data_IF_892024850936
#
_entry.id   IF_892024850936
#
_cell.length_a   1.000
_cell.length_b   1.000
_cell.length_c   1.000
_cell.angle_alpha   90.00
_cell.angle_beta   90.00
_cell.angle_gamma   90.00
#
_symmetry.space_group_name_H-M   'P 1'
#
loop_
_entity.id
_entity.type
_entity.pdbx_description
1 polymer ?
#
# COMPACT_ATOMS: atom_id res chain seq x y z
N UNK A 1 10.22 -8.59 -36.45
CA UNK A 1 9.41 -9.79 -35.24
C UNK A 1 9.83 -10.55 -33.96
N UNK A 2 10.55 -11.95 -34.52
CA UNK A 2 11.02 -12.74 -34.04
C UNK A 2 12.72 -12.46 -33.05
N UNK A 3 13.11 -11.18 -33.53
CA UNK A 3 14.77 -11.16 -32.64
C UNK A 3 14.55 -10.24 -31.53
N UNK A 4 13.14 -9.32 -31.43
CA UNK A 4 12.88 -8.73 -30.04
C UNK A 4 12.66 -9.84 -28.80
N UNK A 5 11.31 -10.59 -28.92
CA UNK A 5 11.15 -11.74 -27.61
C UNK A 5 12.13 -12.30 -27.41
N UNK A 6 13.50 -12.73 -28.25
CA UNK A 6 14.63 -13.62 -27.87
C UNK A 6 15.51 -12.72 -26.67
N UNK A 7 15.17 -11.73 -26.81
CA UNK A 7 16.19 -10.67 -26.08
C UNK A 7 15.52 -10.55 -24.29
N UNK A 8 14.12 -10.30 -24.47
CA UNK A 8 13.78 -10.16 -23.33
C UNK A 8 13.64 -11.67 -22.80
N UNK A 9 13.46 -12.25 -23.31
CA UNK A 9 13.13 -13.92 -22.39
C UNK A 9 14.32 -14.65 -21.87
N UNK A 10 15.70 -13.87 -22.24
CA UNK A 10 17.12 -14.03 -22.19
C UNK A 10 17.33 -12.98 -20.81
N UNK A 11 17.08 -11.72 -21.20
CA UNK A 11 16.97 -10.61 -20.10
C UNK A 11 16.51 -11.38 -18.51
N UNK A 12 15.18 -11.38 -18.68
CA UNK A 12 14.55 -12.23 -17.62
C UNK A 12 14.68 -13.56 -17.17
N UNK A 13 15.89 -14.48 -17.94
CA UNK A 13 16.39 -15.66 -17.59
C UNK A 13 17.49 -15.76 -16.49
N UNK A 14 18.56 -14.80 -17.37
CA UNK A 14 19.34 -14.21 -16.31
C UNK A 14 19.56 -12.87 -15.01
N UNK A 15 17.83 -12.24 -15.13
CA UNK A 15 17.41 -11.73 -14.03
C UNK A 15 17.37 -12.80 -12.72
N UNK A 16 16.57 -13.48 -13.37
CA UNK A 16 15.99 -14.91 -12.59
C UNK A 16 17.10 -15.36 -11.53
N UNK A 17 18.26 -16.33 -12.59
CA UNK A 17 19.63 -16.49 -11.70
C UNK A 17 19.98 -15.68 -11.01
N UNK A 18 20.03 -14.69 -11.55
CA UNK A 18 21.17 -13.30 -10.54
C UNK A 18 20.14 -13.11 -9.14
N UNK A 19 18.92 -12.94 -9.40
CA UNK A 19 17.85 -12.85 -8.06
C UNK A 19 18.12 -14.14 -7.22
N UNK A 20 18.23 -15.31 -8.27
CA UNK A 20 18.71 -16.74 -7.02
C UNK A 20 19.77 -16.31 -6.23
N UNK A 21 20.71 -16.38 -6.69
CA UNK A 21 22.04 -16.00 -6.22
C UNK A 21 21.90 -14.99 -4.92
N UNK A 22 21.33 -13.95 -5.21
CA UNK A 22 21.45 -13.25 -4.28
C UNK A 22 20.29 -13.32 -2.90
N UNK A 23 19.30 -14.32 -3.60
CA UNK A 23 17.88 -14.58 -2.23
C UNK A 23 19.15 -15.77 -1.18
N UNK A 24 19.59 -16.48 -1.91
CA UNK A 24 20.73 -17.43 -1.53
C UNK A 24 21.54 -17.34 -0.17
N UNK A 25 22.41 -16.01 -0.78
CA UNK A 25 23.52 -15.40 -0.26
C UNK A 25 22.74 -14.32 1.62
N UNK A 26 21.17 -13.73 0.90
CA UNK A 26 20.71 -13.30 1.94
C UNK A 26 20.09 -14.58 2.74
N UNK A 27 20.02 -15.20 2.18
CA UNK A 27 19.37 -16.61 3.12
C UNK A 27 20.55 -16.90 4.06
N UNK A 28 21.68 -17.26 3.61
CA UNK A 28 22.98 -17.43 4.16
C UNK A 28 23.65 -16.69 5.55
N UNK A 29 23.56 -15.45 5.10
CA UNK A 29 23.65 -14.38 5.77
C UNK A 29 22.96 -14.79 6.99
N UNK A 30 21.55 -14.76 6.46
CA UNK A 30 20.49 -14.72 8.18
C UNK A 30 20.67 -16.14 8.72
N UNK A 31 21.35 -17.46 8.43
CA UNK A 31 21.72 -18.60 8.59
C UNK A 31 22.67 -18.43 9.42
N UNK A 32 23.64 -17.72 9.23
CA UNK A 32 24.99 -17.79 10.13
C UNK A 32 24.53 -17.41 11.42
N UNK A 33 23.78 -16.42 11.12
CA UNK A 33 23.56 -15.46 12.20
C UNK A 33 22.41 -15.50 13.22
N UNK A 34 22.03 -16.68 13.39
CA UNK A 34 21.07 -17.28 13.85
C UNK A 34 21.42 -18.92 14.72
N UNK A 35 21.10 -19.10 15.78
CA UNK A 35 22.01 -20.06 16.83
C UNK A 35 21.47 -21.69 15.90
N UNK A 36 21.87 -22.63 15.54
CA UNK A 36 21.62 -23.87 15.39
C UNK A 36 20.33 -24.61 16.49
N UNK A 37 20.47 -24.03 17.21
CA UNK A 37 19.33 -25.04 18.13
C UNK A 37 18.12 -24.45 17.98
N UNK A 38 17.81 -23.53 16.81
CA UNK A 38 16.39 -23.00 16.54
C UNK A 38 16.01 -23.90 15.62
N UNK A 39 16.60 -24.39 15.21
CA UNK A 39 16.27 -25.59 13.52
C UNK A 39 15.33 -24.91 12.84
N UNK A 40 16.12 -24.00 12.41
CA UNK A 40 15.75 -23.12 10.77
C UNK A 40 15.49 -24.54 9.82
N UNK A 41 14.15 -24.69 8.95
CA UNK A 41 13.94 -25.26 7.85
C UNK A 41 13.80 -24.68 6.60
N UNK A 42 12.99 -23.15 6.58
CA UNK A 42 13.16 -22.65 5.68
C UNK A 42 13.31 -21.36 5.97
N UNK A 43 13.38 -20.64 4.98
CA UNK A 43 13.20 -18.78 4.58
C UNK A 43 12.76 -18.48 3.60
N UNK A 44 11.86 -17.74 3.85
CA UNK A 44 10.55 -17.17 2.55
C UNK A 44 10.65 -15.79 2.73
N UNK A 45 10.48 -14.96 1.43
CA UNK A 45 10.14 -13.66 1.24
C UNK A 45 8.76 -13.59 0.96
N UNK A 46 7.84 -13.27 2.08
CA UNK A 46 6.41 -12.69 1.88
C UNK A 46 5.52 -10.92 2.13
N UNK A 47 5.99 -10.77 0.94
CA UNK A 47 5.47 -9.29 0.51
C UNK A 47 6.75 -8.67 1.06
N UNK A 48 6.89 -7.29 2.08
CA UNK A 48 7.77 -6.76 2.75
C UNK A 48 8.41 -7.61 3.53
N UNK A 49 8.40 -8.53 3.92
CA UNK A 49 8.90 -9.42 5.43
C UNK A 49 9.84 -10.19 4.96
N UNK A 50 10.53 -10.82 5.91
CA UNK A 50 11.73 -12.25 5.22
C UNK A 50 10.76 -13.04 6.63
N UNK A 51 10.64 -14.05 6.38
CA UNK A 51 9.92 -14.94 7.53
C UNK A 51 11.11 -16.39 7.31
N UNK A 52 10.87 -16.51 8.51
CA UNK A 52 11.86 -17.50 8.76
C UNK A 52 11.53 -18.60 9.67
N UNK A 53 11.46 -19.72 9.14
CA UNK A 53 10.40 -21.24 9.50
C UNK A 53 11.79 -22.20 10.23
N UNK A 54 11.23 -21.89 11.85
CA UNK A 54 11.51 -23.00 12.63
C UNK A 54 11.12 -24.06 13.03
N UNK A 55 11.59 -25.11 13.56
CA UNK A 55 11.14 -26.42 14.41
C UNK A 55 11.24 -26.16 15.84
N UNK A 56 11.83 -25.06 16.04
CA UNK A 56 12.29 -24.92 17.56
C UNK A 56 12.02 -23.30 17.80
N UNK A 57 10.84 -22.39 18.03
CA UNK A 57 10.81 -20.71 17.90
C UNK A 57 11.12 -19.98 19.03
N UNK A 58 10.86 -21.23 20.07
CA UNK A 58 10.94 -21.04 21.79
C UNK A 58 12.58 -20.28 21.95
N UNK A 59 13.85 -20.55 21.46
CA UNK A 59 14.52 -20.46 21.21
C UNK A 59 14.85 -18.62 20.95
N UNK A 60 14.01 -18.35 19.99
CA UNK A 60 14.10 -17.33 19.24
C UNK A 60 13.28 -16.30 19.81
N UNK A 61 12.16 -16.87 20.21
CA UNK A 61 11.07 -15.54 21.45
C UNK A 61 11.82 -15.40 22.86
N UNK A 62 12.78 -16.40 23.49
CA UNK A 62 13.71 -16.34 24.54
C UNK A 62 15.05 -15.10 24.57
N UNK A 63 15.82 -15.57 22.84
CA UNK A 63 16.79 -14.51 22.74
C UNK A 63 16.32 -13.51 21.75
N UNK A 64 15.39 -12.63 22.01
CA UNK A 64 14.32 -11.81 21.24
C UNK A 64 15.96 -10.43 20.92
N UNK A 65 16.69 -10.69 21.44
CA UNK A 65 17.85 -9.77 21.19
C UNK A 65 19.11 -10.14 19.98
N UNK A 66 19.19 -11.08 19.26
CA UNK A 66 19.74 -11.61 17.94
C UNK A 66 18.79 -11.14 17.06
N UNK A 67 17.59 -11.41 17.15
CA UNK A 67 16.22 -11.49 16.22
C UNK A 67 16.66 -9.09 16.19
N UNK A 68 16.88 -8.62 17.09
CA UNK A 68 16.94 -6.90 16.90
C UNK A 68 18.55 -6.74 15.64
N UNK A 69 19.47 -7.71 16.45
CA UNK A 69 20.84 -7.36 15.88
C UNK A 69 20.77 -7.96 14.40
N UNK A 70 20.30 -8.79 14.13
CA UNK A 70 20.07 -9.57 12.56
C UNK A 70 19.57 -8.12 11.72
N UNK A 71 17.92 -7.84 12.43
CA UNK A 71 17.61 -6.69 11.77
C UNK A 71 17.86 -5.56 11.67
N UNK A 72 18.69 -5.15 12.43
CA UNK A 72 19.66 -3.64 12.69
C UNK A 72 20.61 -3.87 11.55
N UNK A 73 21.76 -5.42 10.86
CA UNK A 73 22.62 -5.48 10.49
C UNK A 73 22.19 -5.75 8.75
N UNK A 74 20.78 -6.32 8.59
CA UNK A 74 20.20 -6.23 6.98
C UNK A 74 19.54 -5.43 6.60
N UNK A 75 19.31 -4.67 7.92
CA UNK A 75 18.47 -3.59 7.73
C UNK A 75 16.50 -3.58 7.22
N UNK A 76 16.10 -5.13 7.01
CA UNK A 76 15.14 -6.09 6.11
C UNK A 76 14.39 -6.45 7.83
N UNK A 77 13.20 -6.33 7.41
CA UNK A 77 12.20 -6.92 8.92
C UNK A 77 12.22 -8.89 8.63
N UNK A 78 12.38 -8.96 9.85
CA UNK A 78 12.10 -10.31 10.09
C UNK A 78 11.20 -10.98 10.64
N UNK A 79 10.43 -11.44 10.37
CA UNK A 79 9.40 -12.61 10.96
C UNK A 79 9.26 -13.82 11.29
N UNK A 80 8.98 -15.05 12.53
CA UNK A 80 9.41 -15.80 12.99
C UNK A 80 8.12 -16.52 12.81
N UNK A 81 8.63 -17.77 12.43
CA UNK A 81 7.07 -18.59 12.11
C UNK A 81 7.20 -20.04 12.39
N UNK A 82 6.53 -20.30 13.06
CA UNK A 82 6.85 -22.09 13.33
C UNK A 82 6.58 -23.02 11.90
N UNK A 83 7.44 -23.41 11.85
CA UNK A 83 6.90 -24.74 10.74
C UNK A 83 6.00 -25.38 10.72
N UNK A 84 5.35 -25.58 9.61
CA UNK A 84 4.08 -25.99 9.37
C UNK A 84 4.00 -27.59 10.41
N UNK A 85 5.14 -28.44 9.99
CA UNK A 85 5.03 -29.71 10.83
C UNK A 85 4.96 -29.74 11.97
N UNK A 86 5.06 -29.26 12.82
CA UNK A 86 5.85 -28.67 14.53
C UNK A 86 4.09 -28.17 15.39
N UNK A 87 3.45 -27.61 13.86
CA UNK A 87 2.20 -27.11 14.66
C UNK A 87 0.62 -27.94 15.22
N UNK A 88 0.16 -27.63 16.02
CA UNK A 88 -0.79 -28.56 16.76
C UNK A 88 -1.76 -28.54 15.05
N UNK A 89 -3.42 -29.54 15.33
CA UNK A 89 -4.00 -29.12 14.72
C UNK A 89 -5.27 -27.84 15.23
N UNK A 90 -5.59 -27.24 14.56
CA UNK A 90 -6.33 -26.00 14.50
C UNK A 90 -7.57 -26.47 15.63
N UNK A 91 -8.00 -27.29 15.63
CA UNK A 91 -9.12 -28.01 16.90
C UNK A 91 -8.43 -28.77 18.11
N UNK A 92 -7.70 -28.97 18.36
CA UNK A 92 -6.49 -28.88 19.43
C UNK A 92 -6.15 -27.99 19.93
N UNK A 93 -5.42 -26.85 19.11
CA UNK A 93 -4.95 -26.01 19.30
C UNK A 93 -5.76 -24.89 20.05
N UNK A 94 -7.27 -25.11 19.59
CA UNK A 94 -8.28 -23.76 20.32
C UNK A 94 -8.56 -24.25 21.20
N UNK A 95 -8.92 -25.66 21.72
CA UNK A 95 -9.18 -26.11 23.05
C UNK A 95 -7.54 -25.37 23.73
N UNK A 96 -6.53 -26.04 23.64
CA UNK A 96 -5.86 -25.23 24.84
C UNK A 96 -5.60 -23.93 24.56
N UNK A 97 -6.16 -22.46 23.54
CA UNK A 97 -5.78 -21.43 23.41
C UNK A 97 -7.18 -21.30 24.46
N UNK A 98 -8.47 -21.83 24.47
CA UNK A 98 -9.47 -21.89 25.30
C UNK A 98 -9.25 -22.35 27.12
N UNK A 99 -8.38 -23.05 27.70
CA UNK A 99 -7.83 -23.25 28.61
C UNK A 99 -6.51 -22.35 29.12
N UNK A 100 -5.82 -21.80 28.18
CA UNK A 100 -4.71 -20.59 28.62
C UNK A 100 -5.35 -19.36 28.77
N UNK A 101 -6.27 -19.08 27.99
CA UNK A 101 -6.89 -17.60 28.03
C UNK A 101 -8.30 -17.74 29.04
N UNK A 102 -8.26 -16.70 29.93
CA UNK A 102 -9.18 -16.65 31.40
C UNK A 102 -10.67 -16.05 30.51
N UNK A 103 -11.76 -16.82 30.65
CA UNK A 103 -13.09 -17.11 30.55
C UNK A 103 -13.64 -15.29 30.35
N UNK A 104 -12.87 -14.58 31.45
CA UNK A 104 -13.25 -13.25 32.00
C UNK A 104 -12.92 -12.45 30.28
N UNK A 105 -12.16 -12.85 29.58
CA UNK A 105 -11.53 -11.76 28.01
C UNK A 105 -12.53 -11.81 27.36
N UNK A 106 -13.64 -12.96 27.43
CA UNK A 106 -14.91 -12.96 26.54
C UNK A 106 -14.17 -13.14 25.43
N UNK A 107 -13.41 -14.17 24.85
CA UNK A 107 -13.46 -14.82 23.33
C UNK A 107 -14.60 -15.02 22.81
N UNK A 108 -14.81 -14.19 21.38
CA UNK A 108 -16.02 -14.53 20.49
C UNK A 108 -15.47 -15.28 19.71
N UNK A 109 -14.49 -15.31 19.16
CA UNK A 109 -14.07 -16.14 17.79
C UNK A 109 -12.51 -16.39 17.46
N UNK A 110 -12.36 -17.82 16.99
CA UNK A 110 -10.54 -18.11 16.87
C UNK A 110 -11.15 -18.09 15.50
N UNK A 111 -9.54 -17.85 14.99
CA UNK A 111 -9.92 -18.14 13.30
C UNK A 111 -8.41 -18.38 13.09
N UNK A 112 -7.66 -19.59 12.40
CA UNK A 112 -6.61 -19.94 12.04
C UNK A 112 -5.84 -19.82 10.69
N UNK A 113 -4.95 -19.66 10.38
CA UNK A 113 -4.66 -19.15 8.80
C UNK A 113 -3.16 -20.31 8.64
N UNK A 114 -3.21 -20.99 8.58
CA UNK A 114 -2.22 -22.33 8.33
C UNK A 114 -1.08 -21.39 7.22
N UNK A 115 -1.47 -20.87 6.10
CA UNK A 115 -0.66 -20.90 5.18
C UNK A 115 0.87 -19.46 6.06
N UNK A 116 0.32 -18.42 6.82
CA UNK A 116 1.65 -18.12 7.42
C UNK A 116 1.85 -18.53 9.08
N UNK A 117 0.87 -19.49 9.73
CA UNK A 117 0.66 -19.93 10.99
C UNK A 117 0.54 -19.31 11.89
N UNK A 118 -0.38 -17.97 11.91
CA UNK A 118 -1.10 -17.16 12.73
C UNK A 118 -2.45 -17.71 13.32
N UNK A 119 -2.99 -17.39 14.24
CA UNK A 119 -3.73 -18.10 15.02
C UNK A 119 -4.66 -16.18 15.68
N UNK A 120 -5.72 -15.72 14.63
CA UNK A 120 -6.47 -14.41 14.85
C UNK A 120 -7.14 -15.05 16.26
N UNK A 121 -7.39 -14.27 17.01
CA UNK A 121 -8.24 -14.26 18.18
C UNK A 121 -8.65 -13.22 18.74
N UNK A 122 -10.55 -13.26 18.37
CA UNK A 122 -11.35 -11.97 18.55
C UNK A 122 -11.98 -12.33 20.27
N UNK A 123 -11.29 -11.13 21.21
CA UNK A 123 -11.72 -11.08 22.73
C UNK A 123 -12.38 -9.69 23.03
N UNK A 124 -13.65 -9.58 23.49
CA UNK A 124 -14.17 -8.30 24.07
C UNK A 124 -12.79 -7.76 25.46
N UNK A 125 -12.06 -8.39 25.83
CA UNK A 125 -10.94 -7.78 27.01
C UNK A 125 -9.25 -8.16 25.98
N UNK A 126 -9.11 -7.60 25.24
CA UNK A 126 -8.02 -8.74 24.04
C UNK A 126 -6.82 -8.37 25.42
N UNK A 127 -6.60 -7.85 26.56
CA UNK A 127 -5.53 -7.47 27.39
C UNK A 127 -5.38 -8.73 28.28
N UNK A 128 -6.23 -9.20 28.19
CA UNK A 128 -6.35 -10.35 29.37
C UNK A 128 -6.00 -11.78 28.76
N UNK A 129 -6.19 -11.53 27.19
CA UNK A 129 -5.00 -12.65 26.27
C UNK A 129 -3.82 -12.44 25.61
N UNK A 130 -3.56 -11.50 26.17
CA UNK A 130 -1.76 -10.74 25.91
C UNK A 130 -1.34 -11.27 27.25
N UNK A 131 -2.28 -10.76 28.28
CA UNK A 131 -1.45 -11.07 29.37
C UNK A 131 -0.52 -10.10 30.07
N UNK A 132 -0.22 -9.89 31.67
CA UNK A 132 1.65 -9.59 31.45
C UNK A 132 2.13 -9.35 31.15
N UNK A 133 2.79 -8.29 30.10
CA UNK A 133 4.44 -8.59 29.26
C UNK A 133 4.21 -9.26 28.93
N UNK A 134 2.79 -9.68 28.10
CA UNK A 134 2.78 -11.14 26.92
C UNK A 134 2.90 -12.09 27.32
N UNK A 135 3.14 -12.80 28.63
CA UNK A 135 3.42 -14.01 29.14
C UNK A 135 2.13 -15.16 28.36
N UNK A 136 0.68 -14.83 28.45
CA UNK A 136 0.15 -15.55 27.93
C UNK A 136 0.07 -15.56 26.38
N UNK A 137 0.70 -14.72 25.45
CA UNK A 137 0.71 -15.06 24.31
C UNK A 137 1.68 -15.93 24.38
N UNK A 138 2.93 -15.74 24.89
CA UNK A 138 4.38 -16.55 24.82
C UNK A 138 3.69 -18.18 25.37
N UNK A 139 2.43 -18.04 26.12
CA UNK A 139 2.35 -19.58 26.31
C UNK A 139 1.77 -20.28 25.22
N UNK A 140 0.53 -19.99 24.96
CA UNK A 140 0.04 -20.31 23.25
C UNK A 140 1.26 -20.62 22.44
N UNK A 141 2.11 -19.49 21.95
CA UNK A 141 3.05 -20.06 21.49
C UNK A 141 3.95 -21.55 21.74
N UNK A 142 4.19 -21.51 22.94
CA UNK A 142 5.29 -22.28 23.47
C UNK A 142 4.30 -23.89 23.54
N UNK A 143 2.99 -23.77 23.48
CA UNK A 143 2.24 -24.99 23.53
C UNK A 143 1.17 -25.15 22.25
N UNK A 144 0.77 -24.56 21.35
CA UNK A 144 0.37 -24.59 20.17
C UNK A 144 1.43 -24.71 19.39
N UNK A 145 2.48 -24.27 19.13
CA UNK A 145 3.24 -23.57 18.35
C UNK A 145 2.39 -22.55 16.91
N UNK A 146 1.73 -22.17 17.34
CA UNK A 146 0.79 -21.24 16.80
C UNK A 146 1.50 -19.79 17.07
N UNK A 147 1.10 -18.86 16.14
CA UNK A 147 1.46 -17.55 16.63
C UNK A 147 0.24 -16.61 16.98
N UNK A 148 -0.18 -16.18 18.01
CA UNK A 148 -1.62 -15.51 18.63
C UNK A 148 -1.53 -13.69 17.95
N UNK A 149 -2.19 -13.50 16.82
CA UNK A 149 -2.75 -11.95 16.66
C UNK A 149 -3.71 -11.73 17.89
N UNK A 150 -3.86 -11.20 18.63
CA UNK A 150 -5.00 -11.08 19.44
C UNK A 150 -5.67 -9.94 18.99
N UNK A 151 -7.33 -9.48 18.56
CA UNK A 151 -7.71 -8.44 18.37
C UNK A 151 -9.08 -8.38 19.12
N UNK A 152 -9.24 -6.92 19.15
CA UNK A 152 -10.79 -6.33 19.79
C UNK A 152 -11.78 -6.91 19.18
N UNK A 153 -12.62 -8.26 19.70
CA UNK A 153 -14.29 -8.23 19.43
C UNK A 153 -14.97 -6.79 18.84
N UNK A 154 -15.23 -6.35 17.80
CA UNK A 154 -15.76 -5.30 17.81
C UNK A 154 -17.49 -5.14 18.33
N UNK A 155 -17.68 -4.06 18.86
CA UNK A 155 -19.40 -3.75 19.14
C UNK A 155 -20.58 -3.62 17.98
N UNK A 156 -19.78 -3.75 17.01
CA UNK A 156 -20.92 -3.73 15.40
C UNK A 156 -19.87 -4.37 14.65
N UNK A 157 -20.36 -5.45 14.11
CA UNK A 157 -20.33 -6.97 13.35
C UNK A 157 -20.27 -6.19 11.70
N UNK A 158 -18.99 -5.81 11.14
CA UNK A 158 -19.30 -5.49 9.87
C UNK A 158 -19.32 -6.31 8.89
N UNK A 159 -20.17 -6.60 7.81
CA UNK A 159 -20.02 -7.47 7.11
C UNK A 159 -19.04 -7.12 6.00
N UNK A 160 -18.42 -6.06 5.56
CA UNK A 160 -17.41 -6.33 4.71
C UNK A 160 -16.15 -6.72 5.19
N UNK A 161 -15.80 -6.14 7.07
CA UNK A 161 -14.77 -7.13 7.50
C UNK A 161 -14.76 -8.52 7.43
N UNK A 162 -15.97 -8.90 7.79
CA UNK A 162 -16.21 -10.55 7.37
C UNK A 162 -15.82 -10.83 5.77
N UNK A 163 -16.42 -10.69 4.96
CA UNK A 163 -16.57 -11.17 3.37
C UNK A 163 -15.29 -10.76 3.43
N UNK A 164 -14.02 -9.80 3.64
CA UNK A 164 -12.74 -9.20 3.34
C UNK A 164 -11.72 -10.56 3.89
N UNK A 165 -12.27 -10.53 5.00
CA UNK A 165 -11.16 -12.27 6.08
C UNK A 165 -12.27 -13.76 5.31
N UNK A 166 -13.15 -13.90 4.96
CA UNK A 166 -13.44 -14.96 4.13
C UNK A 166 -13.01 -15.22 3.01
N UNK A 167 -12.89 -13.61 1.64
CA UNK A 167 -11.78 -13.90 0.23
C UNK A 167 -10.22 -14.62 1.11
N UNK A 168 -9.58 -13.78 1.82
CA UNK A 168 -8.59 -13.84 1.89
C UNK A 168 -8.03 -15.21 2.78
N UNK A 169 -8.92 -15.72 3.54
CA UNK A 169 -9.23 -17.59 3.92
C UNK A 169 -8.97 -18.33 3.20
N UNK A 170 -10.27 -18.43 2.52
CA UNK A 170 -10.72 -19.02 1.08
C UNK A 170 -9.61 -19.45 0.16
N UNK A 171 -8.96 -18.44 -0.41
CA UNK A 171 -7.87 -17.94 -1.23
C UNK A 171 -6.12 -18.39 -0.54
N UNK A 172 -5.93 -18.78 0.25
CA UNK A 172 -5.02 -18.14 1.45
C UNK A 172 -3.71 -18.70 0.79
N UNK A 173 -3.85 -19.82 -0.23
CA UNK A 173 -2.59 -20.72 -0.65
C UNK A 173 -2.44 -19.97 -1.96
N UNK A 174 -3.58 -19.02 -2.39
CA UNK A 174 -3.32 -18.05 -3.75
C UNK A 174 -2.33 -16.59 -2.85
N UNK A 175 -3.05 -16.11 -1.58
CA UNK A 175 -2.24 -15.22 -1.10
C UNK A 175 -1.31 -15.38 -0.78
N UNK A 176 -0.05 -16.47 -0.07
CA UNK A 176 0.87 -17.05 -0.02
C UNK A 176 1.77 -17.10 -1.18
N UNK A 177 1.20 -17.40 -2.56
CA UNK A 177 2.07 -17.31 -4.08
C UNK A 177 2.29 -16.21 -4.02
N UNK A 178 1.16 -14.81 -3.81
CA UNK A 178 1.03 -13.38 -4.06
C UNK A 178 2.10 -12.44 -3.47
N UNK A 179 2.38 -13.17 -2.00
CA UNK A 179 3.34 -12.48 -1.07
C UNK A 179 4.84 -13.09 -1.63
N UNK A 180 4.89 -14.46 -2.11
CA UNK A 180 6.02 -14.61 -2.49
C UNK A 180 6.86 -13.94 -3.32
N UNK A 181 5.58 -13.82 -4.59
CA UNK A 181 6.21 -13.12 -5.78
C UNK A 181 6.39 -11.35 -5.42
N UNK A 182 5.56 -10.77 -5.06
CA UNK A 182 5.93 -9.69 -4.27
C UNK A 182 7.37 -9.32 -3.55
N UNK A 183 7.56 -9.94 -2.77
CA UNK A 183 8.77 -10.54 -1.85
C UNK A 183 9.66 -10.49 -2.52
N UNK A 184 10.04 -11.13 -3.50
CA UNK A 184 11.14 -11.53 -4.62
C UNK A 184 11.11 -10.50 -5.40
N UNK A 185 9.89 -9.13 -5.77
CA UNK A 185 9.85 -8.00 -6.47
C UNK A 185 10.55 -6.93 -5.66
N UNK A 186 10.72 -6.74 -4.25
CA UNK A 186 10.97 -6.07 -3.31
C UNK A 186 12.45 -6.07 -3.20
N UNK A 187 12.90 -7.07 -3.35
CA UNK A 187 14.19 -7.45 -2.70
C UNK A 187 15.14 -8.02 -3.53
N UNK A 188 14.93 -7.66 -5.10
CA UNK A 188 15.64 -7.62 -6.18
C UNK A 188 17.14 -6.90 -5.86
N UNK A 189 17.96 -7.39 -6.71
CA UNK A 189 19.09 -5.92 -6.71
C UNK A 189 19.00 -5.40 -7.41
N UNK A 190 19.50 -3.75 -7.10
CA UNK A 190 20.08 -2.34 -7.76
C UNK A 190 20.77 -2.88 -9.16
N UNK A 191 20.09 -2.92 -10.13
CA UNK A 191 20.88 -2.76 -11.46
C UNK A 191 21.34 -1.75 -12.06
N UNK A 192 20.18 -0.57 -11.74
CA UNK A 192 21.10 0.93 -12.59
C UNK A 192 20.99 1.16 -11.45
N UNK A 193 22.92 2.02 -11.15
CA UNK A 193 23.23 2.97 -10.12
C UNK A 193 22.65 4.72 -10.19
N UNK A 194 22.19 5.08 -11.64
CA UNK A 194 22.02 6.11 -11.81
C UNK A 194 20.68 6.72 -11.09
N UNK A 195 20.91 8.16 -10.52
CA UNK A 195 19.90 8.65 -9.50
C UNK A 195 19.19 9.78 -10.24
N UNK A 196 17.99 9.67 -10.46
CA UNK A 196 16.87 10.89 -10.81
C UNK A 196 15.74 10.19 -10.52
N UNK A 197 14.95 10.58 -9.59
CA UNK A 197 13.86 10.52 -9.28
C UNK A 197 12.49 11.79 -9.64
N UNK A 198 11.46 11.06 -10.53
CA UNK A 198 10.55 11.93 -11.36
C UNK A 198 8.82 11.76 -11.17
N UNK A 199 8.28 12.86 -10.41
CA UNK A 199 6.75 12.71 -10.48
C UNK A 199 5.97 13.27 -11.74
N UNK A 200 5.15 12.31 -12.01
CA UNK A 200 4.23 12.39 -12.85
C UNK A 200 3.10 12.44 -12.63
N UNK A 201 2.41 13.70 -12.85
CA UNK A 201 0.98 13.61 -12.21
C UNK A 201 -0.48 13.26 -13.29
N UNK A 202 -0.91 11.94 -13.05
CA UNK A 202 -1.94 11.66 -14.19
C UNK A 202 -3.49 11.92 -13.49
N UNK A 203 -3.88 12.36 -12.34
CA UNK A 203 -5.12 12.93 -11.87
C UNK A 203 -4.62 13.35 -10.92
N UNK A 204 -5.95 14.62 -10.58
CA UNK A 204 -6.26 15.21 -9.55
C UNK A 204 -5.10 16.63 -9.28
N UNK A 205 -5.27 17.12 -10.72
CA UNK A 205 -3.77 18.25 -10.58
C UNK A 205 -4.87 19.59 -11.15
N UNK A 206 -5.19 20.42 -10.55
CA UNK A 206 -6.14 21.48 -10.40
C UNK A 206 -7.38 21.00 -11.07
N UNK A 207 -7.44 20.40 -10.52
CA UNK A 207 -9.44 19.46 -10.02
C UNK A 207 -9.62 18.94 -8.89
N UNK A 208 -10.47 18.35 -8.90
CA UNK A 208 -10.91 17.65 -7.76
C UNK A 208 -11.79 16.55 -8.13
N UNK A 209 -10.86 14.90 -7.57
CA UNK A 209 -11.37 13.80 -8.50
C UNK A 209 -10.10 13.33 -8.97
N UNK A 210 -10.18 11.73 -9.23
CA UNK A 210 -9.40 11.12 -10.05
C UNK A 210 -7.55 11.38 -9.62
N UNK A 211 -7.23 11.15 -8.59
CA UNK A 211 -5.96 11.45 -7.97
C UNK A 211 -5.45 10.22 -8.41
N UNK A 212 -4.28 10.76 -8.90
CA UNK A 212 -3.39 9.72 -9.57
C UNK A 212 -1.59 9.95 -9.99
N UNK A 213 -0.85 9.61 -8.76
CA UNK A 213 0.50 10.16 -9.25
C UNK A 213 1.57 9.05 -9.16
N UNK A 214 2.34 9.19 -10.28
CA UNK A 214 2.96 8.18 -10.74
C UNK A 214 4.82 8.78 -10.09
N UNK A 215 5.54 8.32 -9.19
CA UNK A 215 6.49 7.87 -8.90
C UNK A 215 7.34 7.22 -9.46
N UNK A 216 8.64 7.84 -10.05
CA UNK A 216 9.74 6.77 -10.53
C UNK A 216 10.92 7.17 -10.44
N UNK A 217 11.59 5.96 -9.98
CA UNK A 217 13.43 6.19 -9.79
C UNK A 217 14.10 5.38 -11.35
N UNK A 218 15.42 5.31 -11.11
CA UNK A 218 16.23 4.34 -12.22
C UNK A 218 15.55 2.77 -12.20
N UNK A 219 15.12 2.58 -10.73
CA UNK A 219 15.24 1.43 -10.24
C UNK A 219 13.17 0.77 -9.79
N UNK A 220 12.34 1.65 -9.97
CA UNK A 220 11.31 1.44 -9.37
C UNK A 220 10.01 2.17 -10.08
N UNK A 221 8.84 1.78 -10.13
CA UNK A 221 7.44 2.67 -10.39
C UNK A 221 6.35 2.44 -9.60
N UNK A 222 6.35 3.56 -8.63
CA UNK A 222 5.31 3.28 -7.37
C UNK A 222 4.06 4.53 -7.80
N UNK A 223 2.81 4.08 -8.05
CA UNK A 223 1.48 4.91 -7.80
C UNK A 223 1.18 4.97 -6.63
N UNK A 224 0.75 6.46 -6.51
CA UNK A 224 0.10 7.12 -5.44
C UNK A 224 -1.22 7.32 -5.59
N UNK A 225 -2.73 6.64 -4.91
CA UNK A 225 -3.54 7.15 -5.18
C UNK A 225 -3.87 6.61 -6.57
N UNK A 226 -5.03 6.15 -6.94
CA UNK A 226 -5.94 6.19 -8.40
C UNK A 226 -7.24 5.72 -8.60
N UNK A 227 -7.92 7.02 -8.43
CA UNK A 227 -9.25 7.63 -8.01
C UNK A 227 -10.02 7.57 -9.01
N UNK A 228 -10.99 7.75 -9.04
CA UNK A 228 -12.26 8.43 -9.90
C UNK A 228 -12.92 9.68 -9.98
N UNK A 229 -13.17 10.18 -10.57
CA UNK A 229 -13.49 11.90 -10.88
C UNK A 229 -15.33 11.29 -11.11
N UNK A 230 -16.22 11.53 -9.76
CA UNK A 230 -17.44 10.95 -9.73
C UNK A 230 -18.51 12.21 -10.33
N UNK A 231 -17.72 13.55 -10.32
CA UNK A 231 -18.82 14.60 -11.15
C UNK A 231 -18.71 14.99 -11.55
N UNK A 232 -17.38 14.29 -12.75
CA UNK A 232 -17.69 15.14 -13.91
C UNK A 232 -17.21 12.96 -14.92
N UNK A 233 -18.14 12.42 -15.51
CA UNK A 233 -18.36 11.12 -16.12
C UNK A 233 -17.21 11.16 -17.34
N UNK A 234 -17.33 12.21 -18.48
CA UNK A 234 -16.72 12.21 -19.62
C UNK A 234 -15.13 12.32 -19.04
N UNK A 235 -14.32 12.87 -17.79
CA UNK A 235 -13.03 12.70 -17.54
C UNK A 235 -12.94 12.25 -16.23
N UNK A 236 -13.74 10.81 -15.75
CA UNK A 236 -13.78 10.13 -15.09
C UNK A 236 -12.46 9.27 -14.14
N UNK A 237 -11.31 9.00 -15.08
CA UNK A 237 -10.70 8.63 -14.84
C UNK A 237 -9.01 8.96 -14.97
N UNK A 238 -8.09 8.99 -14.57
CA UNK A 238 -6.57 8.93 -14.37
C UNK A 238 -6.08 9.04 -16.15
N UNK A 239 -5.12 9.65 -16.30
CA UNK A 239 -4.47 9.32 -17.62
C UNK A 239 -3.42 8.00 -17.62
N UNK A 240 -4.09 7.27 -17.50
CA UNK A 240 -3.01 5.51 -18.09
C UNK A 240 -2.66 5.26 -18.54
N UNK A 241 -2.99 6.29 -19.83
CA UNK A 241 -2.87 6.25 -21.27
C UNK A 241 -1.26 6.98 -21.63
N UNK A 242 -0.57 7.94 -20.24
CA UNK A 242 0.42 8.55 -20.52
C UNK A 242 1.58 7.59 -21.06
N UNK A 243 2.60 8.57 -21.56
CA UNK A 243 3.62 6.76 -21.62
C UNK A 243 4.42 6.54 -21.04
N UNK A 244 4.79 7.67 -19.52
CA UNK A 244 5.45 7.20 -18.76
C UNK A 244 4.87 5.83 -17.52
N UNK A 245 3.18 5.74 -18.02
CA UNK A 245 3.00 4.20 -16.98
C UNK A 245 3.19 3.26 -18.00
N UNK A 246 3.15 2.68 -17.24
CA UNK A 246 3.37 1.02 -17.98
C UNK A 246 2.92 -0.20 -16.36
N UNK A 247 1.55 -0.70 -16.56
CA UNK A 247 1.35 -1.17 -15.78
C UNK A 247 2.42 -2.98 -15.50
N UNK A 248 3.02 -3.07 -16.25
CA UNK A 248 3.78 -4.32 -16.25
C UNK A 248 5.22 -3.88 -15.42
N UNK A 249 5.53 -2.72 -15.38
CA UNK A 249 6.84 -1.63 -14.07
C UNK A 249 6.31 -1.62 -13.42
N UNK A 250 4.89 -1.75 -13.06
CA UNK A 250 4.73 -0.87 -11.79
C UNK A 250 5.14 -1.82 -10.35
N UNK A 251 5.58 -1.31 -9.05
CA UNK A 251 6.20 -1.96 -8.20
C UNK A 251 5.00 -2.11 -6.89
N UNK A 252 4.61 -1.19 -6.99
CA UNK A 252 3.35 -1.32 -6.31
C UNK A 252 2.83 0.16 -6.36
N UNK A 253 1.31 0.54 -5.83
CA UNK A 253 0.01 1.29 -5.90
C UNK A 253 0.36 1.65 -4.22
N UNK A 254 -0.11 2.48 -3.57
CA UNK A 254 -0.09 3.12 -2.25
C UNK A 254 -1.50 3.64 -2.36
N UNK A 255 -2.46 3.62 -1.66
CA UNK A 255 -3.61 4.56 -1.27
C UNK A 255 -3.61 5.05 0.19
N UNK A 256 -3.52 6.44 -0.10
CA UNK A 256 -3.82 7.21 1.18
C UNK A 256 -4.67 7.61 2.05
N UNK A 257 -6.10 6.87 1.43
CA UNK A 257 -7.18 7.18 2.00
C UNK A 257 -8.33 6.47 0.92
N UNK A 258 -9.56 6.35 1.54
CA UNK A 258 -10.12 5.31 1.02
C UNK A 258 -11.21 5.96 0.56
N UNK A 259 -11.38 7.65 -0.11
CA UNK A 259 -12.76 7.86 -0.67
C UNK A 259 -12.42 7.89 -2.33
N UNK A 260 -13.45 7.88 -3.33
CA UNK A 260 -13.40 7.05 -4.62
C UNK A 260 -12.61 7.66 -5.16
N UNK A 261 -12.41 9.09 -5.06
CA UNK A 261 -11.28 10.07 -5.64
C UNK A 261 -9.92 9.97 -5.44
N UNK A 262 -9.78 8.98 -4.65
CA UNK A 262 -8.07 8.36 -4.49
C UNK A 262 -8.18 6.93 -4.71
N UNK A 263 -8.92 6.40 -4.18
CA UNK A 263 -9.01 4.59 -4.45
C UNK A 263 -9.66 3.67 -5.46
N UNK A 264 -10.84 4.73 -5.75
CA UNK A 264 -12.10 4.49 -6.71
C UNK A 264 -11.38 3.66 -8.06
N UNK A 265 -10.77 3.67 -8.48
CA UNK A 265 -10.25 3.19 -9.75
C UNK A 265 -8.67 1.85 -9.68
N UNK A 266 -8.32 1.93 -8.21
CA UNK A 266 -7.33 1.06 -7.77
C UNK A 266 -7.59 -0.54 -9.05
N UNK A 267 -8.47 -0.97 -8.76
CA UNK A 267 -9.58 -2.52 -9.20
C UNK A 267 -9.39 -1.88 -10.78
N UNK A 268 -9.34 -1.23 -11.23
CA UNK A 268 -9.11 -1.13 -12.36
C UNK A 268 -7.41 -1.59 -13.20
N UNK A 269 -6.53 -1.49 -12.22
CA UNK A 269 -5.68 -2.14 -12.28
C UNK A 269 -5.12 -3.38 -12.25
N UNK A 270 -5.96 -4.05 -11.61
CA UNK A 270 -6.17 -5.62 -11.72
C UNK A 270 -6.73 -6.09 -12.94
N UNK A 271 -8.05 -5.69 -13.50
CA UNK A 271 -8.42 -6.06 -14.61
C UNK A 271 -7.60 -6.09 -15.50
N UNK A 272 -6.60 -4.67 -15.99
CA UNK A 272 -5.74 -4.53 -17.02
C UNK A 272 -4.12 -5.42 -16.94
N UNK A 273 -4.09 -6.31 -16.01
CA UNK A 273 -2.73 -7.21 -15.45
C UNK A 273 -2.12 -6.78 -14.26
N UNK A 274 -2.14 -5.20 -13.19
CA UNK A 274 -1.39 -5.83 -12.42
C UNK A 274 -1.72 -6.64 -11.77
N UNK A 275 -0.74 -7.26 -11.07
CA UNK A 275 0.03 -8.26 -10.17
C UNK A 275 0.63 -7.76 -8.66
N UNK A 276 1.27 -6.77 -8.40
CA UNK A 276 1.74 -6.08 -7.53
C UNK A 276 0.80 -5.28 -6.03
N UNK A 277 1.72 -5.60 -5.17
CA UNK A 277 0.84 -5.18 -3.90
C UNK A 277 -0.18 -3.48 -4.13
N UNK A 278 -0.65 -3.74 -3.23
CA UNK A 278 -1.39 -2.03 -2.92
C UNK A 278 -1.40 -2.35 -1.44
N UNK A 279 -0.31 -1.02 -1.13
CA UNK A 279 -0.49 -0.43 0.37
C UNK A 279 -1.02 0.19 1.05
N UNK A 280 -1.57 0.35 2.44
CA UNK A 280 -2.81 1.40 2.94
C UNK A 280 -2.84 0.71 4.54
N UNK A 281 -3.59 2.07 5.32
CA UNK A 281 -3.73 1.13 6.46
C UNK A 281 -4.91 -0.18 6.36
N UNK A 282 -5.20 -0.83 7.77
CA UNK A 282 -6.05 -1.81 7.76
C UNK A 282 -7.05 -1.43 7.56
N UNK A 283 -7.65 -0.02 8.23
CA UNK A 283 -8.87 0.64 8.23
C UNK A 283 -9.38 1.28 6.67
N UNK A 284 -8.03 1.86 5.92
CA UNK A 284 -8.72 2.32 4.36
C UNK A 284 -9.17 0.81 3.15
N UNK A 285 -8.31 -0.04 3.50
CA UNK A 285 -8.55 -1.36 2.97
C UNK A 285 -10.00 -1.53 3.16
N UNK A 286 -10.47 -1.69 4.55
CA UNK A 286 -11.86 -1.75 4.38
C UNK A 286 -13.15 -1.09 4.11
N UNK A 287 -12.60 0.30 4.05
CA UNK A 287 -13.38 1.59 3.56
C UNK A 287 -13.16 1.52 2.29
N UNK A 288 -11.97 1.27 1.67
CA UNK A 288 -12.30 1.56 0.12
C UNK A 288 -12.68 0.02 -0.66
N UNK A 289 -12.82 -1.25 0.25
CA UNK A 289 -13.60 -2.38 -0.69
C UNK A 289 -14.63 -1.88 -0.33
N UNK A 290 -15.51 -1.09 0.85
CA UNK A 290 -16.72 -1.06 0.86
C UNK A 290 -17.08 -0.48 -0.32
N UNK A 291 -16.66 1.20 -0.46
CA UNK A 291 -16.81 2.13 -1.11
C UNK A 291 -17.05 1.43 -2.78
N UNK A 292 -15.61 1.11 -2.93
CA UNK A 292 -15.26 0.23 -4.41
C UNK A 292 -16.70 -0.88 -4.90
N UNK A 293 -17.19 -1.63 -3.87
CA UNK A 293 -18.23 -2.36 -4.29
C UNK A 293 -19.53 -1.44 -4.18
N UNK A 294 -20.11 -0.62 -3.43
CA UNK A 294 -21.19 0.67 -3.44
C UNK A 294 -21.13 1.11 -4.61
N UNK A 295 -19.85 1.81 -5.07
CA UNK A 295 -19.44 2.08 -6.35
C UNK A 295 -20.11 1.27 -7.73
N UNK A 296 -19.83 0.21 -7.64
CA UNK A 296 -20.18 -0.73 -8.73
C UNK A 296 -21.68 -1.17 -8.25
N UNK A 297 -22.30 -1.26 -7.53
CA UNK A 297 -23.85 -1.71 -7.15
C UNK A 297 -24.71 -0.41 -7.84
N UNK A 298 -24.18 0.71 -7.42
CA UNK A 298 -25.08 2.13 -7.84
C UNK A 298 -24.98 2.26 -9.65
N UNK A 299 -23.72 1.82 -10.21
CA UNK A 299 -23.67 2.39 -11.24
C UNK A 299 -24.10 1.12 -12.00
N UNK A 300 -24.44 -0.09 -11.83
CA UNK A 300 -25.21 -0.89 -12.43
C UNK A 300 -26.61 -0.48 -12.13
N UNK A 301 -27.31 -0.04 -11.43
CA UNK A 301 -28.49 0.30 -10.61
C UNK A 301 -28.85 1.78 -11.87
N UNK A 302 -27.75 2.27 -12.10
CA UNK A 302 -27.85 3.91 -13.09
C UNK A 302 -28.13 3.66 -14.67
N UNK A 303 -27.42 2.05 -14.86
CA UNK A 303 -27.46 1.62 -16.28
C UNK A 303 -25.93 2.83 -16.14
N UNK A 304 -25.06 2.67 -16.25
CA UNK A 304 -23.66 3.61 -16.31
C UNK A 304 -22.78 2.75 -16.43
N UNK A 305 -21.53 2.70 -17.32
CA UNK A 305 -20.32 1.97 -17.24
C UNK A 305 -19.89 1.30 -16.55
N UNK A 306 -19.49 -0.07 -16.23
CA UNK A 306 -18.88 -0.26 -14.58
C UNK A 306 -17.56 -1.10 -14.99
N UNK A 307 -16.26 0.07 -14.44
CA UNK A 307 -15.10 0.48 -15.05
C UNK A 307 -13.90 -0.98 -15.46
N UNK A 308 -14.48 -1.80 -14.23
CA UNK A 308 -14.24 -3.16 -13.49
C UNK A 308 -15.33 -4.02 -12.82
N UNK A 309 -14.92 -4.73 -12.29
CA UNK A 309 -16.27 -5.90 -11.60
C UNK A 309 -15.22 -6.07 -10.32
N UNK A 310 -16.99 -6.91 -9.55
CA UNK A 310 -16.47 -7.37 -8.32
C UNK A 310 -15.63 -8.54 -8.08
N UNK A 311 -14.61 -9.13 -8.95
CA UNK A 311 -13.99 -10.09 -9.03
C UNK A 311 -12.74 -9.24 -9.43
N UNK A 312 -12.17 -8.28 -10.13
CA UNK A 312 -11.27 -7.28 -9.74
C UNK A 312 -11.19 -6.78 -8.56
N UNK A 313 -12.38 -6.26 -7.68
CA UNK A 313 -11.79 -5.97 -6.31
C UNK A 313 -11.30 -6.78 -5.62
N UNK A 314 -12.66 -8.07 -5.75
CA UNK A 314 -11.38 -9.29 -5.01
C UNK A 314 -10.26 -9.49 -5.20
N UNK A 315 -9.54 -9.18 -6.30
CA UNK A 315 -8.01 -9.58 -6.49
C UNK A 315 -7.26 -7.86 -6.01
N UNK A 316 -7.89 -7.14 -6.14
CA UNK A 316 -7.41 -5.99 -5.36
C UNK A 316 -6.89 -6.31 -3.69
N UNK A 317 -8.53 -6.82 -3.06
CA UNK A 317 -7.98 -7.45 -1.77
C UNK A 317 -7.28 -7.98 -1.60
N UNK A 318 -7.10 -9.30 -2.62
CA UNK A 318 -5.76 -10.32 -2.82
C UNK A 318 -4.89 -10.16 -2.79
N UNK A 319 -4.21 -8.43 -3.36
CA UNK A 319 -3.01 -7.84 -3.37
C UNK A 319 -3.03 -7.10 -2.29
N UNK A 320 -4.02 -6.25 -1.56
CA UNK A 320 -3.60 -5.42 -0.27
C UNK A 320 -3.04 -5.82 0.94
N UNK A 321 -1.53 -5.17 1.16
CA UNK A 321 -0.98 -5.31 2.28
C UNK A 321 -1.21 -4.07 3.00
N UNK A 322 -2.17 -4.42 4.30
CA UNK A 322 -2.12 -3.32 5.59
C UNK A 322 -0.81 -3.19 6.11
N UNK A 323 -0.45 -1.71 6.36
CA UNK A 323 0.93 -1.64 7.18
C UNK A 323 -0.21 -0.45 8.31
N UNK A 324 0.62 -0.51 9.63
CA UNK A 324 0.13 0.20 10.58
C UNK A 324 1.36 1.56 10.56
N UNK A 325 1.10 2.54 11.53
CA UNK A 325 1.26 4.11 11.63
C UNK A 325 2.67 4.02 12.45
N UNK A 326 3.88 4.48 11.63
CA UNK A 326 5.05 4.73 12.07
C UNK A 326 5.63 3.65 11.69
N UNK A 327 4.96 2.47 10.72
CA UNK A 327 5.54 1.36 10.50
C UNK A 327 6.97 1.26 9.08
N UNK A 328 8.28 1.03 9.40
CA UNK A 328 8.81 1.43 8.23
C UNK A 328 8.78 -0.03 7.03
N UNK A 329 8.66 0.17 5.94
CA UNK A 329 8.18 -1.08 5.20
C UNK A 329 9.06 -0.84 3.65
N UNK A 330 9.70 -1.84 3.70
CA UNK A 330 10.36 -1.58 2.11
C UNK A 330 9.51 -1.98 1.34
N UNK A 331 9.17 -1.18 -0.01
CA UNK A 331 8.04 -1.71 -0.81
C UNK A 331 8.67 -1.66 -2.21
N UNK A 332 9.75 -1.46 -2.64
CA UNK A 332 11.11 -1.51 -3.85
C UNK A 332 12.26 -1.52 -3.57
N UNK A 333 13.24 -2.11 -4.41
CA UNK A 333 14.75 -2.15 -3.55
C UNK A 333 15.32 -1.03 -2.83
N UNK A 334 15.08 0.20 -3.57
CA UNK A 334 15.19 1.55 -3.53
C UNK A 334 14.35 2.20 -2.75
N UNK A 335 12.96 2.41 -2.72
CA UNK A 335 11.48 2.54 -1.79
C UNK A 335 11.66 2.19 -0.79
N UNK A 336 11.31 2.82 0.40
CA UNK A 336 10.43 2.86 1.94
C UNK A 336 9.15 3.50 1.93
N UNK A 337 8.23 2.78 2.65
CA UNK A 337 6.85 3.63 2.63
C UNK A 337 7.10 3.76 4.57
N UNK A 338 6.48 4.60 4.85
CA UNK A 338 6.39 4.79 6.22
C UNK A 338 4.62 5.39 6.26
N UNK A 339 3.88 5.17 7.23
CA UNK A 339 2.34 5.35 6.96
C UNK A 339 2.11 6.55 8.02
N UNK A 340 1.13 7.67 8.36
CA UNK A 340 1.62 8.49 9.28
C UNK A 340 -0.24 8.95 9.43
N UNK A 341 -1.06 9.15 10.96
CA UNK A 341 -1.89 9.73 10.61
C UNK A 341 -2.34 11.02 10.34
N UNK A 342 -3.53 10.76 9.20
CA UNK A 342 -3.84 12.96 9.10
C UNK A 342 -5.18 13.37 9.26
N UNK A 343 -5.95 12.60 10.76
CA UNK A 343 -6.85 12.96 10.95
C UNK A 343 -7.83 13.19 10.06
N UNK A 344 -8.09 13.12 8.78
CA UNK A 344 -9.17 13.40 8.11
C UNK A 344 -10.14 12.53 8.10
N UNK A 345 -10.13 11.22 7.42
CA UNK A 345 -11.29 9.95 8.01
C UNK A 345 -10.47 8.92 8.68
N UNK A 346 -11.38 7.96 8.80
CA UNK A 346 -10.64 6.62 9.82
C UNK A 346 -9.60 5.92 8.90
N UNK A 347 -8.08 5.52 9.49
CA UNK A 347 -7.33 5.04 8.81
C UNK A 347 -6.46 6.41 7.54
N UNK A 348 -6.98 7.49 7.15
CA UNK A 348 -6.72 8.08 6.59
C UNK A 348 -4.95 8.51 6.79
N UNK A 349 -3.93 8.61 6.06
CA UNK A 349 -2.77 8.63 5.67
C UNK A 349 -2.55 11.09 5.67
N UNK A 350 -1.48 11.03 5.51
CA UNK A 350 -0.79 12.02 5.53
C UNK A 350 -1.29 12.93 4.32
N UNK A 351 -1.92 13.62 3.27
CA UNK A 351 -1.69 13.89 1.84
C UNK A 351 -0.23 14.28 1.87
N UNK A 352 0.18 15.11 2.63
CA UNK A 352 1.11 15.20 2.38
C UNK A 352 1.97 13.85 2.82
N UNK A 353 2.32 12.97 1.69
CA UNK A 353 3.54 12.45 0.93
C UNK A 353 4.68 13.06 1.45
N UNK A 354 5.34 12.80 2.57
CA UNK A 354 6.60 13.61 2.73
C UNK A 354 7.76 12.67 2.03
N UNK A 355 8.38 13.17 1.33
CA UNK A 355 9.55 12.53 0.50
C UNK A 355 10.78 13.11 1.22
N UNK A 356 11.77 11.92 1.49
CA UNK A 356 12.75 11.95 1.63
C UNK A 356 14.33 12.32 0.65
N UNK A 357 14.56 13.57 0.56
CA UNK A 357 15.56 14.39 -0.43
C UNK A 357 17.09 13.57 0.00
N UNK A 358 17.62 14.13 -0.69
CA UNK A 358 19.13 12.82 -0.84
C UNK A 358 19.98 13.92 -0.01
N UNK A 359 19.88 14.98 0.61
CA UNK A 359 20.44 15.64 1.58
C UNK A 359 19.52 15.52 3.28
N UNK A 360 18.97 14.55 2.69
CA UNK A 360 18.64 14.49 4.14
C UNK A 360 16.89 15.37 4.45
N UNK A 361 17.06 16.43 3.70
CA UNK A 361 15.38 17.24 3.55
C UNK A 361 14.57 16.64 3.36
N UNK A 362 13.47 16.82 4.48
CA UNK A 362 11.70 15.88 4.21
C UNK A 362 11.23 17.21 3.84
N UNK A 363 10.49 16.71 2.64
CA UNK A 363 9.74 18.03 1.73
C UNK A 363 8.72 17.11 1.47
N UNK A 364 7.23 17.82 2.39
CA UNK A 364 6.33 17.06 1.16
C UNK A 364 5.99 17.12 -0.51
N UNK A 365 4.98 15.97 -1.06
CA UNK A 365 5.10 16.18 -2.11
C UNK A 365 4.55 17.25 -3.05
N UNK A 366 3.35 18.03 -2.17
CA UNK A 366 2.88 19.28 -2.31
C UNK A 366 3.84 20.95 -2.40
N UNK A 367 4.90 20.65 -0.92
CA UNK A 367 6.09 21.58 -1.07
C UNK A 367 7.08 21.51 -2.09
N UNK A 368 7.52 20.42 -2.84
CA UNK A 368 8.02 19.79 -3.70
C UNK A 368 7.50 20.06 -5.10
N UNK A 369 6.40 19.97 -5.62
CA UNK A 369 5.48 20.33 -6.70
C UNK A 369 5.66 22.29 -6.47
N UNK A 370 5.39 22.79 -5.15
CA UNK A 370 5.17 24.40 -4.93
C UNK A 370 6.18 24.95 -5.61
N UNK A 371 7.26 24.47 -4.90
CA UNK A 371 8.44 25.44 -4.70
C UNK A 371 9.65 25.19 -5.78
N UNK A 372 9.11 24.57 -6.96
CA UNK A 372 10.05 24.69 -8.09
C UNK A 372 11.75 24.28 -7.58
N UNK A 373 11.68 23.74 -6.84
CA UNK A 373 13.20 23.26 -6.38
C UNK A 373 13.83 22.41 -6.84
N UNK A 374 15.14 23.08 -7.75
CA UNK A 374 16.48 22.56 -8.28
C UNK A 374 17.15 21.71 -6.67
N UNK A 375 16.51 20.51 -6.58
CA UNK A 375 16.84 19.60 -6.15
C UNK A 375 18.43 19.18 -6.28
N UNK A 376 19.18 19.39 -5.17
CA UNK A 376 20.71 19.25 -5.73
C UNK A 376 21.03 17.68 -5.22
N UNK A 377 19.89 16.88 -4.82
CA UNK A 377 19.94 15.73 -4.50
C UNK A 377 18.37 14.95 -4.09
N UNK A 378 18.48 13.61 -4.16
CA UNK A 378 17.80 12.34 -4.54
C UNK A 378 16.43 11.56 -3.32
N UNK A 379 15.60 11.41 -4.25
CA UNK A 379 14.53 11.21 -3.42
C UNK A 379 15.00 9.65 -2.70
N UNK A 380 15.50 8.91 -1.69
CA UNK A 380 16.33 7.60 -1.22
C UNK A 380 15.27 7.39 -0.44
N UNK A 381 13.87 7.66 -0.18
CA UNK A 381 12.82 7.69 0.40
C UNK A 381 11.34 8.11 0.32
N UNK A 382 10.53 7.29 0.48
CA UNK A 382 9.04 7.88 1.13
C UNK A 382 8.28 7.87 2.62
N UNK A 383 9.35 9.06 2.98
CA UNK A 383 8.95 9.40 4.84
C UNK A 383 7.38 9.82 5.10
N UNK A 384 6.49 9.07 5.09
CA UNK A 384 5.56 9.68 5.92
C UNK A 384 5.37 11.11 6.95
N UNK A 385 7.09 11.25 7.57
CA UNK A 385 7.05 11.50 9.27
C UNK A 385 7.59 12.59 9.23
N UNK A 386 7.52 13.41 10.60
CA UNK A 386 7.86 14.55 10.78
C UNK A 386 9.35 14.58 11.37
N UNK A 387 10.01 13.08 11.93
CA UNK A 387 11.29 12.77 12.26
C UNK A 387 12.85 12.18 11.44
N UNK A 388 13.01 13.26 11.09
CA UNK A 388 14.26 13.79 10.40
C UNK A 388 15.57 12.95 10.46
N UNK A 389 15.98 11.24 10.01
CA UNK A 389 17.48 11.29 9.97
C UNK A 389 17.92 10.14 8.98
N UNK A 390 19.13 10.38 7.76
CA UNK A 390 19.78 9.30 7.37
C UNK A 390 18.94 9.32 5.50
N UNK A 391 20.27 9.03 4.70
CA UNK A 391 21.45 9.18 4.50
C UNK A 391 21.55 9.26 2.47
N UNK A 392 22.57 10.28 1.93
CA UNK A 392 22.86 10.78 0.93
C UNK A 392 22.79 10.36 -0.74
N UNK A 393 22.44 10.67 -1.56
CA UNK A 393 22.61 10.23 -3.16
C UNK A 393 22.07 11.66 -4.04
N UNK A 394 21.25 11.56 -5.29
CA UNK A 394 21.44 12.88 -6.59
C UNK A 394 19.55 12.59 -7.18
N UNK A 395 19.38 13.23 -7.00
CA UNK A 395 18.18 13.16 -8.28
C UNK A 395 17.57 14.60 -9.22
N UNK A 396 16.46 14.56 -9.90
CA UNK A 396 15.97 16.17 -11.08
C UNK A 396 14.73 16.06 -10.89
N UNK A 397 13.74 16.70 -11.01
CA UNK A 397 12.35 17.16 -10.84
C UNK A 397 11.88 18.52 -11.69
N UNK A 398 10.86 17.80 -12.86
CA UNK A 398 10.40 18.72 -13.98
C UNK A 398 9.13 19.45 -13.56
N UNK A 399 8.43 20.64 -13.45
CA UNK A 399 7.77 21.12 -13.72
C UNK A 399 7.26 21.97 -15.04
N UNK A 400 6.16 21.78 -15.06
CA UNK A 400 4.98 22.61 -16.13
C UNK A 400 4.97 23.52 -15.96
N UNK A 401 5.44 24.83 -16.39
CA UNK A 401 5.41 26.30 -16.05
C UNK A 401 3.49 26.51 -16.04
N UNK A 402 3.03 27.51 -14.74
CA UNK A 402 1.56 27.57 -14.47
C UNK A 402 2.09 29.04 -15.70
N UNK A 403 0.40 29.55 -16.15
CA UNK A 403 0.37 31.07 -16.93
C UNK A 403 0.46 31.90 -15.85
N UNK A 404 1.10 33.47 -15.58
CA UNK A 404 1.86 34.32 -14.96
C UNK A 404 1.03 34.76 -14.50
N UNK A 405 -0.86 34.94 -14.71
CA UNK A 405 -1.93 35.14 -14.17
C UNK A 405 -3.10 34.53 -14.13
N UNK A 406 -3.64 34.84 -12.95
CA UNK A 406 -4.97 34.27 -12.16
C UNK A 406 -6.08 34.68 -12.06
N UNK A 407 -7.44 34.30 -12.61
CA UNK A 407 -8.90 34.96 -12.66
C UNK A 407 -9.16 34.68 -11.42
N UNK A 408 -9.89 35.84 -10.90
CA UNK A 408 -10.51 35.72 -9.11
C UNK A 408 -12.09 36.14 -9.76
N UNK A 409 -12.97 35.30 -9.69
CA UNK A 409 -14.78 35.06 -9.44
C UNK A 409 -15.29 35.13 -8.71
N UNK A 410 -15.99 36.04 -8.66
CA UNK A 410 -16.78 36.39 -7.25
C UNK A 410 -18.68 36.24 -7.87
N UNK A 411 -19.26 35.14 -7.25
CA UNK A 411 -20.69 35.06 -7.62
C UNK A 411 -21.48 36.62 -6.63
N UNK A 412 -22.36 36.68 -7.19
CA UNK A 412 -23.62 37.01 -6.54
C UNK A 412 -24.33 36.72 -5.28
N UNK A 413 -23.96 34.99 -5.07
CA UNK A 413 -23.79 34.52 -3.93
C UNK A 413 -23.23 34.54 -2.84
N UNK A 414 -21.45 35.59 -3.43
CA UNK A 414 -20.73 35.53 -2.34
C UNK A 414 -19.58 34.81 -2.34
N UNK A 415 -19.52 33.65 -2.92
CA UNK A 415 -18.93 32.63 -3.63
C UNK A 415 -17.58 33.00 -4.40
N UNK A 416 -16.62 33.09 -3.77
CA UNK A 416 -15.25 33.73 -4.88
C UNK A 416 -14.48 31.76 -5.07
N UNK A 417 -13.82 32.00 -5.92
CA UNK A 417 -12.87 31.08 -6.54
C UNK A 417 -11.41 31.83 -7.76
N UNK A 418 -10.64 31.34 -7.35
CA UNK A 418 -9.36 31.58 -8.01
C UNK A 418 -8.91 31.12 -9.23
N UNK A 419 -8.63 31.02 -10.91
CA UNK A 419 -8.82 29.69 -11.45
C UNK A 419 -7.68 30.53 -12.57
N UNK A 420 -7.20 29.59 -13.57
CA UNK A 420 -6.42 29.61 -14.57
C UNK A 420 -7.16 30.96 -15.96
N UNK A 421 -6.28 31.37 -16.99
CA UNK A 421 -7.30 31.75 -17.59
C UNK A 421 -8.27 30.73 -18.81
N UNK A 422 -7.46 29.81 -18.75
CA UNK A 422 -8.19 28.48 -19.67
C UNK A 422 -9.22 27.69 -19.11
N UNK A 423 -9.42 28.30 -17.62
CA UNK A 423 -10.52 27.06 -16.68
C UNK A 423 -12.03 27.12 -17.33
N UNK A 424 -12.55 26.22 -17.64
CA UNK A 424 -13.58 26.17 -18.33
C UNK A 424 -15.11 26.69 -17.14
N UNK A 425 -16.03 27.79 -17.19
CA UNK A 425 -17.07 27.58 -16.78
C UNK A 425 -18.51 27.34 -17.67
N UNK A 426 -19.45 26.75 -17.06
CA UNK A 426 -21.02 26.84 -17.71
C UNK A 426 -21.55 27.90 -17.79
N UNK A 427 -21.44 28.92 -18.40
CA UNK A 427 -21.75 30.01 -19.18
C UNK A 427 -23.69 29.44 -19.37
N UNK A 428 -25.42 30.19 -18.60
CA UNK A 428 -25.89 30.07 -19.16
C UNK A 428 -26.48 31.39 -20.33
N UNK A 429 -26.81 31.19 -21.61
CA UNK A 429 -26.87 32.16 -22.25
C UNK A 429 -27.96 31.55 -23.55
N UNK A 430 -28.88 32.42 -23.25
CA UNK A 430 -30.33 32.34 -23.90
C UNK A 430 -30.70 30.73 -23.62
N UNK A 431 -30.94 30.21 -22.71
CA UNK A 431 -31.49 29.30 -22.18
C UNK A 431 -30.95 27.68 -22.67
N UNK A 432 -29.61 28.59 -23.17
CA UNK A 432 -28.44 26.80 -23.58
C UNK A 432 -27.43 27.07 -22.73
N UNK A 433 -26.29 25.75 -21.84
CA UNK A 433 -25.55 26.03 -21.53
C UNK A 433 -24.44 26.21 -22.56
N UNK A 434 -23.02 26.46 -22.12
CA UNK A 434 -22.31 27.13 -23.20
C UNK A 434 -20.78 27.22 -22.00
N UNK A 435 -19.83 26.53 -22.65
CA UNK A 435 -18.49 26.43 -21.98
C UNK A 435 -17.57 27.57 -22.64
N UNK A 436 -17.34 28.50 -21.40
CA UNK A 436 -16.25 29.69 -21.44
C UNK A 436 -15.33 29.45 -20.76
N UNK A 437 -13.94 29.91 -21.08
CA UNK A 437 -12.70 30.01 -20.27
C UNK A 437 -13.20 31.33 -19.43
N UNK A 438 -12.03 31.38 -18.79
CA UNK A 438 -12.06 32.34 -17.39
C UNK A 438 -12.36 33.77 -18.09
N UNK A 439 -11.15 33.80 -18.75
CA UNK A 439 -10.72 34.99 -19.39
C UNK A 439 -12.00 35.69 -20.45
N UNK A 440 -12.62 34.58 -20.61
CA UNK A 440 -13.83 35.06 -21.78
C UNK A 440 -14.88 35.64 -20.43
N UNK A 441 -15.17 35.70 -19.00
CA UNK A 441 -16.40 35.97 -18.63
C UNK A 441 -16.60 36.91 -18.52
N UNK A 442 -17.97 37.83 -18.55
CA UNK A 442 -18.14 38.64 -18.50
C UNK A 442 -18.96 39.14 -16.96
N UNK A 443 -18.60 40.14 -16.35
CA UNK A 443 -19.66 40.51 -15.43
C UNK A 443 -21.09 40.82 -15.57
N UNK A 444 -21.61 39.90 -14.87
CA UNK A 444 -23.30 40.07 -15.54
C UNK A 444 -23.79 38.48 -16.06
N UNK A 445 -22.34 37.37 -16.53
CA UNK A 445 -22.63 36.39 -17.15
C UNK A 445 -23.09 35.09 -15.87
N UNK A 446 -24.28 34.46 -16.49
CA UNK A 446 -24.99 33.45 -14.91
C UNK A 446 -24.02 32.47 -15.46
N UNK A 447 -23.27 32.45 -14.62
CA UNK A 447 -22.21 30.72 -14.27
C UNK A 447 -22.67 29.70 -13.64
N UNK A 448 -22.29 28.54 -13.71
CA UNK A 448 -22.56 27.78 -12.49
C UNK A 448 -21.59 27.47 -11.75
N UNK A 449 -21.68 27.44 -10.41
CA UNK A 449 -20.14 27.36 -9.45
C UNK A 449 -20.74 26.41 -8.43
#
# INVERSE_FOLDING_TARGET
MKKHENCSKRGINLAKEEIIDIFSELKQQILESLPENAQITSLELEGPEVAVYSKNPKVLLENGDIIKEVVKRLRKRIVIRSDPSIRLDPEEAKKIILEIVPQEAEVTNIMFDHNVGEVIIEAKKPGLVIGRSGVTLREIIKKTFWRPSVIRSPPIKSKTISLIRTIIQSESDQRKRILRNIGQRIHRPILVKDEWIRLSTLGGFREVGRTAILVRTSESSVLIDCGVNVGSPEHAFPHLDAPEFDIEELDAVIVTHAHLDHSGFVPFLFKYGYEGPVYCTQATRNLMTLLQLDYLDVAEREGKLLPYSQKDVKKAIMHTIPLEYGEVTDIAPDIRLTLHNAGHILGCVTPDTLVVLGDGSIISISDLLSNNLHLKHGITSVSMNENLQFEKTEALVFKKEAPKELYRITTSLGYTVTVTPEHPFFRLRNGKIEVVCADQIKKGDKIAT
#
